data_IF_044699521223
#
_entry.id   IF_044699521223
#
_cell.length_a   1.000
_cell.length_b   1.000
_cell.length_c   1.000
_cell.angle_alpha   90.00
_cell.angle_beta   90.00
_cell.angle_gamma   90.00
#
_symmetry.space_group_name_H-M   'P 1'
#
loop_
_entity.id
_entity.type
_entity.pdbx_description
1 polymer ?
#
# COMPACT_ATOMS: atom_id res chain seq x y z
N UNK A 1 19.17 4.82 -2.56
CA UNK A 1 18.97 3.10 -2.17
C UNK A 1 17.20 3.24 -2.46
N UNK A 2 16.77 2.79 -3.49
CA UNK A 2 15.64 3.88 -4.07
C UNK A 2 14.82 2.76 -4.87
N UNK A 3 15.66 1.94 -5.70
CA UNK A 3 14.79 0.69 -6.62
C UNK A 3 14.01 -0.27 -5.78
N UNK A 4 13.79 -0.54 -4.55
CA UNK A 4 12.71 -1.34 -4.00
C UNK A 4 11.66 -0.91 -3.77
N UNK A 5 11.69 0.58 -4.05
CA UNK A 5 9.98 1.00 -3.96
C UNK A 5 9.65 1.51 -5.48
N UNK A 6 10.29 1.86 -6.06
CA UNK A 6 9.91 1.77 -7.88
C UNK A 6 9.31 0.56 -8.13
N UNK A 7 9.84 -0.52 -7.95
CA UNK A 7 9.52 -1.97 -8.11
C UNK A 7 8.25 -2.30 -7.41
N UNK A 8 8.11 -1.86 -6.05
CA UNK A 8 6.64 -2.20 -5.64
C UNK A 8 5.50 -1.79 -6.38
N UNK A 9 5.77 -0.69 -6.62
CA UNK A 9 5.00 0.48 -7.07
C UNK A 9 4.65 0.09 -8.65
N UNK A 10 5.59 -0.12 -9.43
CA UNK A 10 5.78 -0.73 -10.90
C UNK A 10 4.40 -2.41 -10.32
N UNK A 11 4.81 -2.97 -9.93
CA UNK A 11 3.99 -4.35 -9.55
C UNK A 11 2.80 -3.94 -9.39
N UNK A 12 2.22 -2.88 -8.18
CA UNK A 12 1.35 -2.56 -8.41
C UNK A 12 0.44 -2.18 -8.98
N UNK A 13 0.97 -0.98 -9.95
CA UNK A 13 0.48 -0.64 -10.65
C UNK A 13 -0.48 -1.04 -11.90
N UNK A 14 0.49 -2.07 -12.40
CA UNK A 14 0.63 -3.40 -13.39
C UNK A 14 -0.52 -4.31 -13.02
N UNK A 15 -0.50 -4.56 -11.71
CA UNK A 15 -1.52 -5.41 -11.21
C UNK A 15 -2.57 -5.40 -10.54
N UNK A 16 -2.71 -4.16 -10.11
CA UNK A 16 -4.07 -3.67 -8.87
C UNK A 16 -3.62 -4.29 -7.56
N UNK A 17 -2.84 -5.32 -7.63
CA UNK A 17 -2.26 -5.97 -6.12
C UNK A 17 -0.80 -5.43 -5.75
N UNK A 18 -0.51 -5.74 -4.45
CA UNK A 18 1.06 -5.92 -4.23
C UNK A 18 0.84 -7.11 -3.41
N UNK A 19 1.39 -8.25 -3.39
CA UNK A 19 1.91 -9.90 -2.61
C UNK A 19 -0.03 -9.97 -2.15
N UNK A 20 -0.58 -10.01 -3.22
CA UNK A 20 -2.32 -10.58 -2.96
C UNK A 20 -3.22 -9.32 -2.46
N UNK A 21 -2.59 -8.12 -1.75
CA UNK A 21 -3.47 -7.21 -1.20
C UNK A 21 -3.88 -6.43 -2.38
N UNK A 22 -5.48 -6.03 -2.43
CA UNK A 22 -5.66 -4.70 -3.26
C UNK A 22 -6.44 -3.73 -2.30
N UNK A 23 -6.40 -2.57 -2.93
CA UNK A 23 -6.79 -1.54 -2.89
C UNK A 23 -8.40 -1.63 -2.96
N UNK A 24 -8.96 -1.26 -1.44
CA UNK A 24 -10.46 -1.44 -1.41
C UNK A 24 -10.63 0.01 -0.66
N UNK A 25 -10.38 1.16 0.15
CA UNK A 25 -10.46 2.29 0.38
C UNK A 25 -9.38 3.36 -0.09
N UNK A 26 -9.25 4.35 -0.83
CA UNK A 26 -9.04 5.79 -0.86
C UNK A 26 -9.94 6.77 -0.28
N UNK A 27 -9.82 7.10 0.76
CA UNK A 27 -10.66 8.55 1.00
C UNK A 27 -9.28 9.91 1.53
N UNK A 28 -9.56 11.08 1.31
CA UNK A 28 -8.85 12.04 1.40
C UNK A 28 -9.78 12.84 2.77
N UNK A 29 -8.77 12.91 3.45
CA UNK A 29 -9.43 13.64 4.93
C UNK A 29 -8.44 14.31 5.30
N UNK A 30 -8.72 15.94 5.52
CA UNK A 30 -8.08 16.95 6.14
C UNK A 30 -6.30 16.96 5.41
N UNK A 31 -6.44 16.74 4.07
CA UNK A 31 -4.98 16.66 3.42
C UNK A 31 -3.98 15.67 3.73
N UNK A 32 -4.51 14.36 4.37
CA UNK A 32 -4.04 13.29 4.19
C UNK A 32 -4.73 12.38 3.46
N UNK A 33 -3.61 11.38 2.44
CA UNK A 33 -4.25 10.08 2.17
C UNK A 33 -4.23 9.56 2.90
N UNK A 34 -5.34 8.22 2.97
CA UNK A 34 -6.02 7.05 3.97
C UNK A 34 -6.14 6.27 2.98
N UNK A 35 -5.42 5.11 2.90
CA UNK A 35 -5.42 4.28 1.76
C UNK A 35 -5.88 2.75 2.75
N UNK A 36 -6.57 1.64 2.49
CA UNK A 36 -6.91 0.19 3.08
C UNK A 36 -6.67 -0.37 1.96
N UNK A 37 -5.87 -1.91 2.05
CA UNK A 37 -5.59 -2.76 1.10
C UNK A 37 -6.15 -3.81 2.28
N UNK A 38 -6.89 -5.37 1.23
CA UNK A 38 -6.91 -6.37 1.88
C UNK A 38 -6.05 -7.42 1.12
N UNK A 39 -6.26 -8.40 1.87
CA UNK A 39 -5.90 -9.92 0.91
C UNK A 39 -7.43 -10.47 0.87
N UNK A 40 -8.64 -10.16 1.41
CA UNK A 40 -9.59 -11.03 1.94
C UNK A 40 -9.76 -11.66 3.76
N UNK A 41 -8.58 -11.89 4.08
CA UNK A 41 -8.45 -12.41 5.31
C UNK A 41 -8.42 -11.01 6.47
N UNK A 42 -7.34 -10.37 5.93
CA UNK A 42 -6.93 -9.22 7.00
C UNK A 42 -6.97 -7.75 5.82
N UNK A 43 -6.81 -6.61 6.80
CA UNK A 43 -7.05 -5.21 6.33
C UNK A 43 -5.79 -4.86 6.90
N UNK A 44 -5.11 -3.82 5.90
CA UNK A 44 -4.10 -3.05 6.17
C UNK A 44 -4.51 -1.43 5.75
N UNK A 45 -4.30 -0.61 6.61
CA UNK A 45 -4.37 0.68 6.23
C UNK A 45 -3.54 1.64 6.88
N UNK A 46 -3.08 2.65 6.13
CA UNK A 46 -2.01 3.30 6.32
C UNK A 46 -2.02 4.92 5.80
N UNK A 47 -2.07 6.49 6.24
CA UNK A 47 -2.29 7.38 5.89
C UNK A 47 -0.58 7.88 5.49
N UNK A 48 -0.80 8.80 4.49
CA UNK A 48 0.36 10.09 4.06
C UNK A 48 -0.16 11.69 3.61
N UNK A 49 0.51 12.23 3.57
CA UNK A 49 0.46 13.62 3.07
C UNK A 49 0.59 13.40 0.72
N UNK A 50 0.71 12.08 0.89
CA UNK A 50 0.92 12.17 -0.70
C UNK A 50 0.33 10.54 -0.75
N UNK A 51 -0.32 9.90 -1.93
CA UNK A 51 -0.83 8.61 -2.05
C UNK A 51 0.56 7.68 -2.10
N UNK A 52 1.96 8.11 -2.76
CA UNK A 52 3.04 7.92 -2.34
C UNK A 52 3.35 7.16 -0.84
N UNK A 53 3.08 8.24 -0.25
CA UNK A 53 3.92 7.63 1.21
C UNK A 53 3.11 7.19 1.78
N UNK A 54 1.55 7.30 1.69
CA UNK A 54 0.36 5.79 2.01
C UNK A 54 0.80 4.50 1.61
N UNK A 55 1.09 4.47 0.27
CA UNK A 55 1.67 3.19 -0.47
C UNK A 55 2.83 2.39 0.12
N UNK A 56 3.67 3.76 0.53
CA UNK A 56 5.44 3.06 0.99
C UNK A 56 5.07 2.55 2.04
N UNK A 57 4.32 3.25 3.21
CA UNK A 57 3.44 2.78 4.57
C UNK A 57 2.81 1.61 4.15
N UNK A 58 2.17 1.27 3.56
CA UNK A 58 1.32 0.03 3.18
C UNK A 58 2.24 -1.13 2.70
N UNK A 59 2.87 -1.06 1.52
CA UNK A 59 4.00 -1.95 1.31
C UNK A 59 4.82 -2.38 2.65
N UNK A 60 5.64 -1.60 2.80
CA UNK A 60 6.46 -1.76 4.37
C UNK A 60 5.77 -2.61 5.61
N UNK A 61 3.83 -2.59 5.61
CA UNK A 61 3.19 -3.37 6.79
C UNK A 61 3.39 -4.74 5.68
N UNK A 62 2.84 -4.96 4.57
CA UNK A 62 2.36 -6.08 3.89
C UNK A 62 3.45 -7.16 4.11
N UNK A 63 5.05 -6.41 3.58
CA UNK A 63 6.08 -6.72 3.54
C UNK A 63 6.32 -7.56 5.28
N UNK A 64 5.72 -6.72 6.49
CA UNK A 64 6.17 -7.34 7.91
C UNK A 64 5.55 -8.23 7.86
N UNK A 65 4.06 -8.41 7.10
CA UNK A 65 2.72 -9.72 7.47
C UNK A 65 3.63 -10.88 6.69
N UNK A 66 3.84 -10.67 5.67
CA UNK A 66 4.56 -11.60 4.50
C UNK A 66 5.81 -12.15 4.54
N UNK A 67 6.49 -11.78 5.53
CA UNK A 67 7.71 -11.92 5.71
C UNK A 67 7.85 -13.19 6.75
N UNK A 68 6.81 -14.42 6.98
CA UNK A 68 6.80 -15.34 7.85
C UNK A 68 6.56 -16.54 6.80
#
# INVERSE_FOLDING_TARGET
MTVLFEEKLEEFYRTGEYKGFYEVIEHEQERMIHLTFTDGFQEISASGMFKSDALQRIFHQIDSVRSN
#
